data_IF_447263490490
#
_entry.id   IF_447263490490
#
_cell.length_a   1.000
_cell.length_b   1.000
_cell.length_c   1.000
_cell.angle_alpha   90.00
_cell.angle_beta   90.00
_cell.angle_gamma   90.00
#
_symmetry.space_group_name_H-M   'P 1'
#
loop_
_entity.id
_entity.type
_entity.pdbx_description
1 polymer ?
#
# COMPACT_ATOMS: atom_id res chain seq x y z
N UNK A 1 -9.52 -5.83 -10.44
CA UNK A 1 -8.56 -6.46 -9.30
C UNK A 1 -9.45 -7.18 -8.42
N UNK A 2 -10.40 -6.16 -8.05
CA UNK A 2 -11.99 -6.63 -7.43
C UNK A 2 -12.55 -7.67 -7.77
N UNK A 3 -12.55 -7.66 -8.96
CA UNK A 3 -13.66 -9.06 -9.31
C UNK A 3 -12.48 -10.24 -8.98
N UNK A 4 -11.34 -10.31 -9.21
CA UNK A 4 -10.06 -11.39 -9.17
C UNK A 4 -10.06 -11.59 -7.70
N UNK A 5 -10.26 -10.44 -6.52
CA UNK A 5 -10.30 -10.54 -4.94
C UNK A 5 -11.46 -11.57 -4.47
N UNK A 6 -13.09 -11.20 -5.18
CA UNK A 6 -13.93 -12.23 -5.31
C UNK A 6 -15.55 -11.65 -5.26
N UNK A 7 -15.16 -9.92 -5.52
CA UNK A 7 -16.43 -9.28 -5.41
C UNK A 7 -17.16 -9.10 -6.52
N UNK A 8 -18.12 -9.27 -6.63
CA UNK A 8 -19.40 -9.70 -7.24
C UNK A 8 -20.00 -8.31 -8.44
N UNK A 9 -19.26 -7.33 -7.57
CA UNK A 9 -19.18 -5.34 -8.13
C UNK A 9 -17.86 -4.73 -8.06
N UNK A 10 -18.23 -3.39 -8.80
CA UNK A 10 -17.32 -2.57 -7.94
C UNK A 10 -17.06 -2.10 -6.72
N UNK A 11 -16.16 -1.97 -6.28
CA UNK A 11 -15.37 -1.65 -4.94
C UNK A 11 -14.22 -0.27 -5.18
N UNK A 12 -13.91 0.52 -3.65
CA UNK A 12 -12.42 0.50 -4.44
C UNK A 12 -11.50 -0.31 -4.07
N UNK A 13 -10.77 -0.34 -5.27
CA UNK A 13 -10.00 -1.39 -5.60
C UNK A 13 -8.63 -1.29 -5.22
N UNK A 14 -7.76 0.11 -4.39
CA UNK A 14 -6.41 0.18 -4.25
C UNK A 14 -5.48 -0.89 -3.42
N UNK A 15 -6.63 -1.55 -2.50
CA UNK A 15 -5.93 -2.52 -1.50
C UNK A 15 -5.94 -3.91 -2.26
N UNK A 16 -7.34 -4.31 -3.05
CA UNK A 16 -7.13 -5.50 -4.14
C UNK A 16 -5.99 -5.86 -5.47
N UNK A 17 -5.69 -4.10 -5.30
CA UNK A 17 -4.61 -4.10 -6.72
C UNK A 17 -3.37 -4.25 -5.82
N UNK A 18 -2.63 -4.27 -4.70
CA UNK A 18 -1.93 -4.19 -3.94
C UNK A 18 -1.78 -6.16 -3.52
N UNK A 19 -2.49 -6.69 -3.25
CA UNK A 19 -3.40 -8.08 -3.18
C UNK A 19 -2.35 -8.76 -4.08
N UNK A 20 -3.24 -8.30 -5.54
CA UNK A 20 -2.93 -9.06 -7.01
C UNK A 20 -1.63 -9.05 -7.27
N UNK A 21 -0.70 -7.73 -7.24
CA UNK A 21 0.69 -7.76 -7.66
C UNK A 21 1.26 -8.82 -6.49
N UNK A 22 1.24 -8.47 -5.20
CA UNK A 22 2.04 -9.75 -4.44
C UNK A 22 1.74 -10.87 -4.44
N UNK A 23 0.11 -11.31 -5.41
CA UNK A 23 -0.18 -12.49 -5.72
C UNK A 23 1.29 -13.05 -6.84
N UNK A 24 1.11 -12.11 -7.70
CA UNK A 24 1.54 -12.44 -8.85
C UNK A 24 3.27 -13.10 -8.62
N UNK A 25 3.72 -11.96 -7.66
CA UNK A 25 5.15 -12.55 -7.60
C UNK A 25 5.17 -13.38 -6.26
N UNK A 26 4.04 -14.40 -5.67
CA UNK A 26 4.20 -15.62 -5.06
C UNK A 26 4.11 -14.91 -3.48
N UNK A 27 4.26 -13.57 -3.19
CA UNK A 27 4.61 -12.95 -1.80
C UNK A 27 3.15 -13.23 -0.76
N UNK A 28 1.94 -13.83 -1.40
CA UNK A 28 1.23 -14.12 -0.24
C UNK A 28 1.26 -15.18 -0.10
N UNK A 29 1.71 -16.55 -0.75
CA UNK A 29 1.77 -18.16 -0.26
C UNK A 29 3.35 -17.66 0.80
N UNK A 30 4.10 -17.16 -0.23
CA UNK A 30 5.22 -16.96 0.80
C UNK A 30 5.22 -16.51 2.24
N UNK A 31 4.07 -15.73 2.08
CA UNK A 31 3.79 -15.11 3.79
C UNK A 31 4.49 -14.00 3.80
N UNK A 32 4.92 -13.09 3.12
CA UNK A 32 5.77 -11.64 2.35
C UNK A 32 4.91 -10.70 2.63
N UNK A 33 3.53 -10.60 1.82
CA UNK A 33 2.82 -9.50 1.88
C UNK A 33 1.42 -10.32 2.37
N UNK A 34 0.74 -9.90 2.69
CA UNK A 34 -1.11 -10.27 3.24
C UNK A 34 -1.73 -10.00 2.40
N UNK A 35 -2.85 -10.84 1.84
CA UNK A 35 -3.94 -10.76 1.07
C UNK A 35 -4.78 -10.22 1.96
N UNK A 36 -5.52 -9.06 0.89
CA UNK A 36 -6.35 -7.39 1.58
C UNK A 36 -6.87 -7.14 1.20
N UNK A 37 -8.20 -7.16 1.44
CA UNK A 37 -9.13 -5.93 0.31
C UNK A 37 -9.32 -5.02 1.01
N UNK A 38 -9.40 -4.46 2.70
CA UNK A 38 -9.28 -3.46 3.28
C UNK A 38 -8.00 -2.84 3.68
N UNK A 39 -8.18 -1.16 3.20
CA UNK A 39 -6.63 -1.19 3.45
C UNK A 39 -5.90 -1.02 5.49
N UNK A 40 -7.28 -0.56 6.10
CA UNK A 40 -6.81 -0.71 7.89
C UNK A 40 -6.35 -2.23 8.18
N UNK A 41 -6.43 -3.31 7.37
CA UNK A 41 -6.17 -4.79 7.52
C UNK A 41 -5.01 -5.12 7.09
N UNK A 42 -4.56 -4.69 5.65
CA UNK A 42 -3.35 -4.49 5.64
C UNK A 42 -2.51 -3.83 6.31
N UNK A 43 -2.39 -2.43 6.93
CA UNK A 43 -1.62 -1.73 7.85
C UNK A 43 -1.45 -2.60 8.96
N UNK A 44 -2.25 -3.20 9.81
CA UNK A 44 -2.95 -3.90 11.01
C UNK A 44 -2.11 -5.15 11.02
N UNK A 45 -2.13 -5.76 9.45
CA UNK A 45 -1.13 -6.93 9.51
C UNK A 45 0.65 -6.63 9.66
N UNK A 46 1.15 -5.54 9.39
CA UNK A 46 2.16 -5.28 9.35
C UNK A 46 2.68 -4.78 10.28
N UNK A 47 1.72 -3.77 11.17
CA UNK A 47 2.02 -3.52 12.78
C UNK A 47 2.14 -4.94 13.57
N UNK A 48 1.00 -5.41 13.46
CA UNK A 48 1.42 -7.03 14.60
C UNK A 48 2.36 -7.24 14.22
N UNK A 49 2.85 -7.97 13.01
CA UNK A 49 4.66 -8.59 12.68
C UNK A 49 5.35 -7.52 12.69
N UNK A 50 5.42 -6.22 13.48
CA UNK A 50 6.63 -5.77 13.71
C UNK A 50 7.24 -5.15 12.12
N UNK A 51 6.57 -4.35 11.18
CA UNK A 51 7.03 -4.75 9.36
C UNK A 51 6.18 -3.60 9.59
N UNK A 52 6.44 -2.52 10.70
CA UNK A 52 5.77 -1.00 10.07
C UNK A 52 6.53 0.21 10.17
N UNK A 53 6.41 1.15 9.85
CA UNK A 53 7.64 2.26 9.93
C UNK A 53 6.21 3.37 10.03
N UNK A 54 6.50 4.80 10.78
CA UNK A 54 5.53 6.08 10.47
C UNK A 54 5.98 6.57 9.15
N UNK A 55 5.25 7.72 8.75
CA UNK A 55 6.15 8.70 7.66
C UNK A 55 6.35 8.98 7.31
N UNK A 56 7.76 9.42 7.92
CA UNK A 56 9.02 9.93 8.50
C UNK A 56 10.51 8.90 8.03
N UNK A 57 9.45 7.95 7.79
CA UNK A 57 10.69 6.75 7.15
C UNK A 57 11.23 6.92 5.68
N UNK A 58 12.14 6.72 5.38
CA UNK A 58 12.84 6.73 3.81
C UNK A 58 12.46 5.03 3.30
N UNK A 59 11.86 4.76 2.84
CA UNK A 59 10.97 3.74 1.84
C UNK A 59 12.06 3.16 1.19
N UNK A 60 11.95 1.76 0.86
CA UNK A 60 12.52 0.98 -0.79
C UNK A 60 11.87 0.89 -1.15
N UNK A 61 12.06 0.55 -2.60
CA UNK A 61 11.18 -0.41 -3.71
C UNK A 61 10.74 -1.69 -2.52
N UNK A 62 9.13 -1.67 -3.07
CA UNK A 62 8.52 -2.70 -2.81
C UNK A 62 7.98 -2.77 -1.22
N UNK A 63 8.43 -1.56 -0.20
CA UNK A 63 7.88 -1.16 0.63
C UNK A 63 5.94 -0.98 0.23
N UNK A 64 5.10 -1.06 1.30
CA UNK A 64 3.93 -1.01 0.94
C UNK A 64 3.21 0.39 1.43
N UNK A 65 2.84 1.84 0.97
CA UNK A 65 2.72 2.71 1.27
C UNK A 65 1.14 2.76 1.82
N UNK A 66 0.90 3.73 3.20
CA UNK A 66 -0.79 3.57 3.57
C UNK A 66 -0.95 5.30 3.75
N UNK A 67 -1.79 6.08 3.01
CA UNK A 67 -2.43 6.92 3.27
C UNK A 67 -3.49 7.26 4.32
N UNK A 68 -3.42 8.60 4.85
CA UNK A 68 -4.40 9.21 5.81
C UNK A 68 -4.72 10.37 5.54
N UNK A 69 -5.12 11.10 4.54
CA UNK A 69 -5.68 11.96 3.67
C UNK A 69 -6.21 13.40 4.25
N UNK A 70 -6.74 12.69 4.76
CA UNK A 70 -7.82 13.47 6.37
C UNK A 70 -7.15 13.70 7.86
N UNK A 71 -6.28 12.89 7.64
CA UNK A 71 -5.55 12.88 9.09
C UNK A 71 -6.30 13.03 10.05
N UNK A 72 -7.40 12.37 10.03
CA UNK A 72 -8.59 11.63 11.05
C UNK A 72 -8.35 10.43 11.48
N UNK A 73 -7.04 9.49 11.11
CA UNK A 73 -7.03 8.28 11.79
C UNK A 73 -7.35 7.45 10.84
N UNK A 74 -8.03 7.27 9.81
CA UNK A 74 -8.90 6.73 8.62
C UNK A 74 -7.42 5.70 8.03
N UNK A 75 -7.90 5.04 7.57
CA UNK A 75 -6.58 4.53 6.32
C UNK A 75 -7.38 4.55 4.87
N UNK A 76 -7.16 5.42 4.17
CA UNK A 76 -7.89 6.30 3.22
C UNK A 76 -7.23 5.35 1.73
N UNK A 77 -5.93 5.27 1.98
CA UNK A 77 -5.58 4.55 -0.07
C UNK A 77 -4.41 3.77 0.49
N UNK A 78 -3.29 3.17 -0.64
CA UNK A 78 -2.73 1.93 -0.17
C UNK A 78 -1.80 1.90 -1.81
N UNK A 79 -1.11 1.93 -1.48
CA UNK A 79 0.51 1.67 -3.24
C UNK A 79 1.99 0.95 -2.32
N UNK A 80 2.22 1.02 -3.88
CA UNK A 80 3.43 0.28 -4.03
C UNK A 80 4.47 1.31 -3.64
N UNK A 81 5.04 1.48 -3.22
CA UNK A 81 6.50 2.04 -3.12
C UNK A 81 7.66 1.54 -4.50
N UNK A 82 7.72 2.25 -5.99
CA UNK A 82 8.86 2.11 -6.57
C UNK A 82 10.23 2.64 -6.52
N UNK A 83 10.15 3.87 -6.20
CA UNK A 83 11.53 4.23 -5.54
C UNK A 83 11.11 5.68 -5.11
N UNK A 84 12.16 5.99 -4.59
CA UNK A 84 12.61 7.21 -3.54
C UNK A 84 13.93 7.96 -4.30
N UNK A 85 13.60 9.47 -4.27
CA UNK A 85 14.66 10.18 -5.20
C UNK A 85 15.05 11.92 -4.33
N UNK A 86 15.08 12.23 -4.52
CA UNK A 86 15.12 13.78 -3.63
C UNK A 86 14.41 13.66 -2.27
N UNK A 87 14.54 12.95 -1.49
CA UNK A 87 13.08 13.23 -0.49
C UNK A 87 11.60 13.15 -1.31
N UNK A 88 11.56 12.08 -1.76
CA UNK A 88 10.36 12.08 -3.01
C UNK A 88 10.41 10.95 -2.97
N UNK A 89 8.98 9.81 -2.43
CA UNK A 89 8.79 8.54 -2.60
C UNK A 89 7.93 8.38 -4.10
N UNK A 90 7.80 7.75 -4.73
CA UNK A 90 7.13 7.51 -6.22
C UNK A 90 7.02 6.27 -6.11
N UNK A 91 4.95 6.13 -6.22
CA UNK A 91 4.50 4.79 -5.72
C UNK A 91 3.74 4.38 -7.46
N UNK A 92 3.31 3.80 -6.91
CA UNK A 92 2.40 2.93 -7.87
C UNK A 92 0.81 2.20 -7.43
N UNK A 93 -0.02 2.89 -7.87
CA UNK A 93 -0.73 2.80 -7.16
C UNK A 93 -2.34 2.66 -7.94
N UNK A 94 -2.55 1.55 -7.06
CA UNK A 94 -4.26 1.21 -8.20
C UNK A 94 -5.10 2.47 -7.94
N UNK A 95 -6.38 1.80 -8.53
CA UNK A 95 -7.77 3.45 -8.41
C UNK A 95 -7.52 4.32 -8.05
N UNK A 96 -6.31 4.96 -8.13
CA UNK A 96 -5.86 6.38 -8.51
C UNK A 96 -6.91 6.89 -9.84
N UNK A 97 -7.80 7.73 -9.69
CA UNK A 97 -8.54 8.40 -10.62
C UNK A 97 -9.32 6.73 -11.29
N UNK A 98 -9.51 5.71 -11.05
CA UNK A 98 -10.38 4.43 -11.70
C UNK A 98 -9.48 3.99 -12.59
N UNK A 99 -8.11 4.28 -12.55
CA UNK A 99 -6.73 3.72 -13.02
C UNK A 99 -6.02 3.48 -12.40
N UNK A 100 -4.51 2.64 -13.18
CA UNK A 100 -3.29 2.05 -12.08
C UNK A 100 -2.58 3.93 -12.85
N UNK A 101 -1.98 4.27 -11.85
CA UNK A 101 -1.23 5.40 -11.92
C UNK A 101 0.42 5.46 -11.14
N UNK A 102 1.25 6.41 -11.48
CA UNK A 102 2.28 6.60 -10.76
C UNK A 102 2.19 8.27 -10.56
N UNK A 103 2.17 8.00 -8.62
CA UNK A 103 2.11 9.26 -7.59
C UNK A 103 3.62 9.40 -7.18
N UNK A 104 3.73 10.54 -6.66
CA UNK A 104 4.73 11.24 -5.87
C UNK A 104 4.51 11.89 -4.73
N UNK A 105 5.28 11.69 -3.37
CA UNK A 105 4.59 12.23 -2.34
C UNK A 105 6.28 12.76 -1.51
N UNK A 106 5.92 13.77 -0.58
CA UNK A 106 7.28 14.28 -0.08
C UNK A 106 7.46 13.09 1.32
N UNK A 107 8.57 12.56 1.60
CA UNK A 107 8.64 12.07 2.85
C UNK A 107 8.01 12.50 4.04
N UNK A 108 7.34 11.94 4.95
CA UNK A 108 7.02 12.96 5.95
C UNK A 108 5.88 13.59 5.80
N UNK A 109 5.21 13.35 4.52
CA UNK A 109 4.74 14.65 4.40
C UNK A 109 3.04 13.81 5.26
N UNK A 110 2.01 14.85 5.57
CA UNK A 110 1.27 14.61 6.14
C UNK A 110 -0.17 13.74 5.99
N UNK A 111 -0.09 13.59 4.51
CA UNK A 111 -1.37 12.47 3.93
C UNK A 111 -0.85 11.02 4.29
N UNK A 112 0.97 10.85 4.25
CA UNK A 112 1.14 9.34 4.79
C UNK A 112 0.93 9.10 6.20
N UNK A 113 0.86 8.05 6.38
CA UNK A 113 -0.63 7.18 7.48
C UNK A 113 1.07 6.18 7.80
N UNK A 114 2.13 5.91 6.93
CA UNK A 114 3.52 5.24 7.21
C UNK A 114 3.62 3.79 6.22
N UNK A 115 4.49 2.89 6.26
CA UNK A 115 4.71 2.00 5.57
C UNK A 115 4.69 1.01 6.48
N UNK A 116 4.45 -0.26 5.06
CA UNK A 116 4.80 -2.05 5.66
C UNK A 116 5.91 -2.19 4.87
N UNK A 117 6.85 -2.97 5.55
CA UNK A 117 8.20 -3.27 5.35
C UNK A 117 7.92 -5.17 4.71
N UNK A 118 7.81 -5.48 3.80
CA UNK A 118 7.79 -6.85 3.31
C UNK A 118 9.31 -7.51 3.56
N UNK A 119 9.62 -8.35 4.23
CA UNK A 119 10.48 -9.45 4.43
C UNK A 119 10.75 -10.15 2.98
N UNK A 120 11.37 -10.06 2.25
CA UNK A 120 11.53 -10.53 0.25
C UNK A 120 12.96 -11.83 0.92
#
# INVERSE_FOLDING_TARGET
>A
YWSWYGFGGRVEWCACFVSWCAEQCGYIDAGVIPKFALVSDGAAWFQQNGQWQDGSYIPKPGDIIFFDWGADGTYDHVGIVERVENDTVYTIEGNSSDSCRQRSYTIGSNVIKGYGIPIY
#
